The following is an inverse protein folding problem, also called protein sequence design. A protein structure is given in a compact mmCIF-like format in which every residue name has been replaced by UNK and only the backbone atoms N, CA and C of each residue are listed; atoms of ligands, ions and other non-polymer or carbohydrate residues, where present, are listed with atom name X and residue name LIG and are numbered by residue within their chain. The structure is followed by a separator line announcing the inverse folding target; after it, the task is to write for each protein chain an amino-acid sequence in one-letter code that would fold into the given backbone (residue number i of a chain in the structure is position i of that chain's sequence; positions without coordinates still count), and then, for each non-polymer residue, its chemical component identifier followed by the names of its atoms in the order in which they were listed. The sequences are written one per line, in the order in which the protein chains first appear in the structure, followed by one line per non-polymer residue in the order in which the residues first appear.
data_IF_514610350399
#
_entry.id   IF_514610350399
#
_cell.length_a   1.000
_cell.length_b   1.000
_cell.length_c   1.000
_cell.angle_alpha   90.00
_cell.angle_beta   90.00
_cell.angle_gamma   90.00
#
_symmetry.space_group_name_H-M   'P 1'
#
loop_
_entity.id
_entity.type
_entity.pdbx_description
1 polymer ?
#
# COMPACT_ATOMS: atom_id res chain seq x y z
N UNK A 1 -1.99 -18.09 10.97
CA UNK A 1 -2.85 -17.61 11.88
C UNK A 1 -1.92 -16.76 12.44
N UNK A 2 -2.19 -15.41 12.71
CA UNK A 2 -1.45 -14.25 13.24
C UNK A 2 -1.98 -13.69 14.87
N UNK A 3 -1.56 -14.00 15.47
CA UNK A 3 -2.21 -13.46 17.10
C UNK A 3 -1.37 -11.98 17.57
N UNK A 4 -2.54 -11.16 18.30
CA UNK A 4 -1.76 -10.09 18.99
C UNK A 4 -0.70 -9.74 20.24
N UNK A 5 -0.01 -9.35 20.41
CA UNK A 5 0.84 -9.48 21.93
C UNK A 5 1.99 -8.86 21.74
N UNK A 6 3.10 -9.14 22.75
CA UNK A 6 4.54 -8.43 22.44
C UNK A 6 5.40 -10.00 21.99
N UNK A 7 4.84 -10.81 21.98
CA UNK A 7 5.10 -11.62 20.99
C UNK A 7 4.80 -12.08 19.82
N UNK A 8 4.08 -10.92 18.93
CA UNK A 8 3.38 -11.05 18.08
C UNK A 8 4.05 -11.24 16.88
N UNK A 9 4.12 -11.64 16.14
CA UNK A 9 5.35 -11.96 14.79
C UNK A 9 5.12 -11.34 13.80
N UNK A 10 4.08 -10.29 13.81
CA UNK A 10 3.97 -9.08 12.82
C UNK A 10 3.66 -7.63 13.42
N UNK A 11 4.64 -7.33 13.77
CA UNK A 11 4.76 -5.84 14.98
C UNK A 11 3.87 -4.52 14.71
N UNK A 12 3.65 -4.35 13.26
CA UNK A 12 3.55 -3.54 13.02
C UNK A 12 2.99 -3.91 10.97
N UNK A 13 1.55 -3.93 11.08
CA UNK A 13 0.05 -3.70 10.18
C UNK A 13 0.01 -2.12 10.70
N UNK A 14 0.23 -1.01 9.71
CA UNK A 14 -0.23 -0.02 9.64
C UNK A 14 -1.31 0.49 8.67
N UNK A 15 -2.82 0.85 9.34
CA UNK A 15 -3.54 1.72 8.03
C UNK A 15 -2.74 2.12 7.69
N UNK A 16 -4.05 2.95 6.23
CA UNK A 16 -3.30 4.02 5.51
C UNK A 16 -3.65 5.30 6.98
N UNK A 17 -4.67 5.86 7.54
CA UNK A 17 -4.83 6.81 8.84
C UNK A 17 -3.36 6.46 9.51
N UNK A 18 -3.02 5.41 9.91
CA UNK A 18 -1.54 4.83 10.50
C UNK A 18 -0.54 5.80 10.07
N UNK A 19 -0.29 5.52 8.87
CA UNK A 19 0.79 5.66 8.18
C UNK A 19 0.94 7.63 7.77
N UNK A 20 -0.26 7.52 7.05
CA UNK A 20 -0.67 9.29 7.14
C UNK A 20 -0.78 10.33 8.39
N UNK A 21 -1.05 9.83 9.40
CA UNK A 21 -0.58 10.28 10.89
C UNK A 21 1.04 10.66 11.41
N UNK A 22 1.45 9.30 10.91
CA UNK A 22 3.26 9.20 10.70
C UNK A 22 3.63 10.33 10.20
N UNK A 23 3.48 10.12 8.73
CA UNK A 23 3.80 11.33 8.07
C UNK A 23 3.57 12.61 8.19
N UNK A 24 2.71 12.55 8.47
CA UNK A 24 1.90 13.92 8.84
C UNK A 24 2.97 14.92 10.60
N UNK A 25 3.28 13.27 11.01
CA UNK A 25 4.22 14.03 12.39
C UNK A 25 5.57 14.14 12.52
N UNK A 26 6.03 13.69 11.13
CA UNK A 26 7.43 13.95 10.36
C UNK A 26 7.04 14.99 9.96
N UNK A 27 6.34 16.00 9.82
CA UNK A 27 6.31 17.68 9.45
C UNK A 27 6.20 17.41 7.57
N UNK A 28 5.94 16.22 7.50
CA UNK A 28 5.81 16.44 5.59
C UNK A 28 4.12 16.31 5.85
N UNK A 29 3.85 16.78 3.71
CA UNK A 29 2.39 17.15 3.77
C UNK A 29 2.14 15.39 3.32
N UNK A 30 1.15 15.22 3.48
CA UNK A 30 0.74 13.74 3.23
C UNK A 30 0.04 13.53 2.15
N UNK A 31 0.71 12.92 0.75
CA UNK A 31 0.36 12.95 -0.25
C UNK A 31 -0.69 11.37 -0.48
N UNK A 32 -1.13 10.60 -1.51
CA UNK A 32 -1.35 9.83 -2.06
C UNK A 32 -0.98 8.43 -1.49
N UNK A 33 -2.00 7.34 -1.09
CA UNK A 33 -1.56 6.24 -0.44
C UNK A 33 -2.19 5.31 -1.13
N UNK A 34 -1.71 4.39 -1.90
CA UNK A 34 -1.17 3.40 -3.00
C UNK A 34 -1.51 1.86 -2.38
N UNK A 35 -2.27 1.39 -2.25
CA UNK A 35 -2.31 -0.36 -2.27
C UNK A 35 -1.37 -0.92 -3.21
N UNK A 36 -0.74 -1.78 -2.85
CA UNK A 36 0.46 -2.69 -3.23
C UNK A 36 0.46 -3.91 -3.13
N UNK A 37 0.39 -4.90 -4.79
CA UNK A 37 0.12 -6.22 -4.64
C UNK A 37 -1.45 -6.72 -3.91
N UNK A 38 -2.47 -5.76 -4.35
CA UNK A 38 -3.61 -6.31 -3.95
C UNK A 38 -4.08 -7.83 -4.04
N UNK A 39 -3.76 -7.97 -5.40
CA UNK A 39 -4.40 -9.26 -6.25
C UNK A 39 -3.47 -10.19 -6.27
N UNK A 40 -1.78 -9.37 -6.54
CA UNK A 40 -0.98 -10.62 -7.12
C UNK A 40 -0.72 -11.96 -6.10
N UNK A 41 -0.89 -11.70 -4.69
CA UNK A 41 -0.49 -12.74 -3.74
C UNK A 41 -1.96 -13.59 -3.50
N UNK A 42 -3.47 -13.03 -3.53
CA UNK A 42 -4.32 -14.02 -4.19
C UNK A 42 -4.50 -14.54 -5.00
N UNK A 43 -4.51 -14.30 -5.87
CA UNK A 43 -4.41 -14.92 -7.61
C UNK A 43 -3.37 -16.06 -7.68
N UNK A 44 -3.58 -17.47 -8.21
CA UNK A 44 -3.30 -18.63 -8.38
C UNK A 44 -1.77 -18.38 -9.28
N UNK A 45 -0.63 -18.40 -9.33
CA UNK A 45 0.10 -18.28 -9.96
C UNK A 45 0.11 -19.38 -10.93
N UNK A 46 -0.79 -20.11 -11.50
CA UNK A 46 -0.16 -21.23 -12.22
C UNK A 46 -1.72 -20.20 -13.23
N UNK A 47 -2.33 -20.06 -12.72
CA UNK A 47 -3.66 -19.12 -13.97
C UNK A 47 -2.75 -18.29 -14.77
N UNK A 48 -1.75 -17.04 -13.34
CA UNK A 48 -0.80 -16.41 -14.62
C UNK A 48 0.06 -16.95 -15.59
N UNK A 49 0.08 -17.93 -15.46
CA UNK A 49 1.57 -19.10 -15.75
C UNK A 49 0.83 -19.42 -17.35
N UNK A 50 -0.32 -20.03 -17.24
CA UNK A 50 -1.21 -20.68 -18.69
C UNK A 50 -1.56 -19.84 -19.29
N UNK A 51 -2.05 -18.59 -18.79
CA UNK A 51 -2.90 -17.84 -19.86
C UNK A 51 -2.47 -16.60 -20.42
N UNK A 52 -2.48 -16.85 -21.91
CA UNK A 52 -1.72 -15.91 -22.47
C UNK A 52 -2.28 -14.05 -21.76
N UNK A 53 -1.28 -13.31 -21.42
CA UNK A 53 -1.48 -12.05 -21.34
C UNK A 53 -2.08 -11.67 -19.73
N UNK A 54 -2.29 -12.74 -18.93
CA UNK A 54 -2.77 -12.92 -18.23
C UNK A 54 -1.91 -11.72 -16.66
N UNK A 55 -0.67 -12.02 -17.13
CA UNK A 55 0.69 -10.98 -16.52
C UNK A 55 0.17 -9.93 -16.83
N UNK A 56 -0.08 -9.09 -18.11
CA UNK A 56 -0.42 -7.86 -17.96
C UNK A 56 -1.95 -7.45 -17.58
N UNK A 57 -2.48 -8.40 -18.01
CA UNK A 57 -4.11 -7.73 -17.47
C UNK A 57 -4.24 -7.84 -15.74
N UNK A 58 -3.25 -8.56 -14.99
CA UNK A 58 -3.08 -8.44 -13.68
C UNK A 58 -2.49 -7.62 -13.15
N UNK A 59 -1.11 -6.90 -14.19
CA UNK A 59 -0.52 -5.39 -13.68
C UNK A 59 -1.53 -4.42 -14.14
N UNK A 60 -2.45 -4.52 -15.01
CA UNK A 60 -3.41 -3.39 -15.45
C UNK A 60 -4.64 -3.40 -13.91
N UNK A 61 -4.74 -4.31 -13.65
CA UNK A 61 -6.24 -4.19 -12.64
C UNK A 61 -5.22 -3.82 -11.26
N UNK A 62 -3.88 -4.58 -10.62
CA UNK A 62 -3.10 -3.67 -9.90
C UNK A 62 -3.11 -2.27 -9.90
N UNK A 63 -2.66 -1.55 -10.91
CA UNK A 63 -2.50 -0.15 -11.24
C UNK A 63 -4.04 0.28 -10.76
N UNK A 64 -4.91 -0.09 -11.36
CA UNK A 64 -6.28 0.84 -11.35
C UNK A 64 -6.80 0.39 -9.34
N UNK A 65 -6.53 -0.54 -8.78
CA UNK A 65 -6.72 -0.85 -7.51
C UNK A 65 -6.09 -0.15 -6.77
N UNK A 66 -4.53 0.17 -7.11
CA UNK A 66 -3.24 1.41 -6.57
C UNK A 66 -4.24 2.56 -5.72
N UNK A 67 -5.20 3.19 -6.49
CA UNK A 67 -5.41 4.19 -6.12
C UNK A 67 -6.60 4.33 -5.14
N UNK A 68 -7.38 2.85 -5.42
CA UNK A 68 -8.76 2.91 -4.26
C UNK A 68 -8.44 2.33 -3.33
N UNK A 69 -8.67 3.38 -2.15
CA UNK A 69 -9.26 3.38 -0.48
C UNK A 69 -10.14 1.94 -0.32
N UNK A 70 -10.92 1.44 -0.82
CA UNK A 70 -11.83 0.21 -0.79
C UNK A 70 -10.95 -1.22 -0.86
N UNK A 71 -9.01 -0.77 -1.67
CA UNK A 71 -8.60 -1.72 -1.36
C UNK A 71 -6.97 -2.39 -0.58
N UNK A 72 -7.47 -0.52 0.06
CA UNK A 72 -6.36 -0.87 1.09
C UNK A 72 -6.04 -1.93 2.21
N UNK A 73 -7.32 -2.57 2.65
CA UNK A 73 -7.43 -3.12 3.64
C UNK A 73 -7.24 -4.31 3.35
N UNK A 74 -6.68 -5.29 2.25
CA UNK A 74 -6.67 -6.35 1.63
C UNK A 74 -5.19 -6.28 0.69
N UNK A 75 -4.56 -5.12 0.50
CA UNK A 75 -2.80 -4.88 -0.28
C UNK A 75 -2.30 -5.35 0.42
N UNK A 76 -1.62 -6.26 0.22
CA UNK A 76 0.07 -6.98 0.98
C UNK A 76 0.49 -5.79 1.55
N UNK A 77 0.50 -4.55 1.36
CA UNK A 77 1.17 -3.42 1.07
C UNK A 77 0.83 -2.14 0.82
N UNK A 78 1.32 -1.17 1.68
CA UNK A 78 0.68 0.13 1.58
C UNK A 78 2.18 1.42 1.81
N UNK A 79 1.41 2.12 0.42
CA UNK A 79 2.59 3.16 0.01
C UNK A 79 2.56 4.48 0.10
N UNK A 80 2.69 5.39 1.16
CA UNK A 80 2.35 6.83 0.86
C UNK A 80 3.66 7.34 0.57
N UNK A 81 3.00 8.46 0.02
CA UNK A 81 4.29 9.74 -0.51
C UNK A 81 3.98 10.94 0.62
N UNK A 82 5.27 11.35 0.93
CA UNK A 82 5.07 12.31 1.81
C UNK A 82 6.26 13.74 0.45
N UNK A 83 5.32 14.73 1.15
CA UNK A 83 6.07 15.66 0.30
C UNK A 83 6.77 16.61 1.30
N UNK A 84 7.91 17.25 1.18
CA UNK A 84 8.76 18.52 1.90
C UNK A 84 8.18 19.48 1.18
N UNK A 85 7.01 20.44 2.34
CA UNK A 85 6.39 21.61 1.49
C UNK A 85 8.06 22.21 1.37
N UNK A 86 7.69 23.30 0.46
CA UNK A 86 8.56 24.66 0.11
C UNK A 86 9.31 24.72 1.60
N UNK A 87 10.78 24.73 1.10
CA UNK A 87 10.99 25.09 2.62
C UNK A 87 11.61 26.81 2.41
N UNK A 88 10.47 26.59 3.83
CA UNK A 88 10.00 28.22 3.97
C UNK A 88 11.57 28.99 4.13
N UNK A 89 11.22 30.01 2.75
CA UNK A 89 12.44 30.73 2.94
C UNK A 89 11.50 31.79 4.42
N UNK A 90 12.41 31.57 5.10
CA UNK A 90 12.53 32.18 6.38
C UNK A 90 12.58 33.73 6.09
N UNK A 91 11.24 34.29 6.39
CA UNK A 91 10.83 35.81 6.38
C UNK A 91 11.44 35.62 7.97
#
# INVERSE_FOLDING_TARGET
AGRWGAGDPVPRRFTAEQLAALVGGAGLEVGPVHGVRVFADLVPGVLVDTEPGAVEALLRLEEAAAELPAFHAVATQLHVLGRKGPAGESA
#
